data_IF_211120773848
#
_entry.id   IF_211120773848
#
_cell.length_a   1.000
_cell.length_b   1.000
_cell.length_c   1.000
_cell.angle_alpha   90.00
_cell.angle_beta   90.00
_cell.angle_gamma   90.00
#
_symmetry.space_group_name_H-M   'P 1'
#
loop_
_entity.id
_entity.type
_entity.pdbx_description
1 polymer ?
#
# COMPACT_ATOMS: atom_id res chain seq x y z
N UNK A 1 33.08 -18.87 -42.09
CA UNK A 1 32.05 -18.35 -41.29
C UNK A 1 32.76 -18.29 -39.51
N UNK A 2 32.50 -17.29 -38.64
CA UNK A 2 33.08 -17.07 -37.50
C UNK A 2 31.85 -17.36 -36.56
N UNK A 3 31.97 -18.72 -35.76
CA UNK A 3 31.18 -18.71 -34.80
C UNK A 3 31.70 -17.92 -33.95
N UNK A 4 30.44 -17.49 -33.42
CA UNK A 4 30.50 -16.47 -32.20
C UNK A 4 30.49 -17.60 -31.07
N UNK A 5 31.29 -17.47 -30.09
CA UNK A 5 32.02 -18.17 -28.86
C UNK A 5 30.83 -17.45 -28.11
N UNK A 6 29.57 -18.10 -27.30
CA UNK A 6 28.73 -18.11 -26.29
C UNK A 6 29.93 -17.30 -25.19
N UNK A 7 29.27 -16.71 -24.21
CA UNK A 7 30.06 -16.13 -23.10
C UNK A 7 30.08 -16.70 -22.51
N UNK A 8 31.28 -17.87 -21.84
CA UNK A 8 31.01 -18.57 -20.53
C UNK A 8 30.56 -18.48 -19.61
N UNK A 9 30.06 -17.44 -19.12
CA UNK A 9 28.96 -16.51 -18.02
C UNK A 9 27.73 -16.69 -17.99
N UNK A 10 27.28 -16.74 -19.50
CA UNK A 10 25.88 -17.34 -19.52
C UNK A 10 26.12 -18.90 -19.40
N UNK A 11 27.04 -19.84 -19.82
CA UNK A 11 26.94 -20.94 -19.44
C UNK A 11 26.63 -21.55 -18.24
N UNK A 12 27.59 -21.02 -17.60
CA UNK A 12 27.62 -21.33 -16.24
C UNK A 12 26.69 -21.03 -15.67
N UNK A 13 25.72 -19.85 -15.67
CA UNK A 13 24.50 -19.50 -15.45
C UNK A 13 23.29 -20.27 -15.37
N UNK A 14 23.66 -20.87 -16.66
CA UNK A 14 22.09 -21.85 -17.45
C UNK A 14 22.32 -23.40 -16.58
N UNK A 15 23.74 -24.02 -16.89
CA UNK A 15 24.22 -24.88 -16.28
C UNK A 15 23.88 -24.84 -14.26
N UNK A 16 23.44 -23.81 -13.43
CA UNK A 16 23.41 -23.58 -12.68
C UNK A 16 22.07 -23.86 -12.25
N UNK A 17 21.03 -22.98 -13.39
CA UNK A 17 19.86 -23.56 -13.24
C UNK A 17 19.92 -24.97 -13.44
N UNK A 18 20.14 -25.61 -14.08
CA UNK A 18 19.76 -27.27 -14.60
C UNK A 18 20.04 -28.13 -13.72
N UNK A 19 21.36 -27.60 -12.91
CA UNK A 19 21.28 -28.10 -11.52
C UNK A 19 20.19 -28.11 -10.42
N UNK A 20 19.49 -26.97 -10.15
CA UNK A 20 18.45 -26.53 -9.25
C UNK A 20 17.73 -27.08 -9.47
N UNK A 21 17.01 -27.68 -11.13
CA UNK A 21 15.76 -28.60 -11.60
C UNK A 21 15.55 -29.87 -10.71
N UNK A 22 16.92 -30.20 -11.11
CA UNK A 22 17.66 -31.68 -11.04
C UNK A 22 16.81 -32.47 -9.53
N UNK A 23 17.18 -31.22 -8.86
CA UNK A 23 17.10 -31.73 -7.28
C UNK A 23 15.41 -30.94 -6.46
N UNK A 24 14.74 -31.40 -7.72
CA UNK A 24 13.32 -31.61 -6.74
C UNK A 24 13.10 -32.84 -6.08
N UNK A 25 12.34 -32.69 -5.24
CA UNK A 25 11.94 -34.33 -4.58
C UNK A 25 10.40 -34.75 -5.58
N UNK A 26 10.95 -35.77 -5.92
CA UNK A 26 9.63 -36.53 -6.55
C UNK A 26 8.55 -36.85 -5.61
N UNK A 27 7.46 -36.19 -5.39
CA UNK A 27 6.31 -36.53 -4.57
C UNK A 27 5.78 -37.52 -5.09
N UNK A 28 6.11 -39.18 -4.74
CA UNK A 28 5.28 -40.29 -5.09
C UNK A 28 4.11 -39.78 -4.17
N UNK A 29 3.36 -40.37 -4.87
CA UNK A 29 1.38 -40.37 -4.09
C UNK A 29 1.09 -41.56 -3.54
N UNK A 30 0.39 -40.53 -2.28
CA UNK A 30 0.10 -42.07 -1.02
C UNK A 30 -1.32 -41.63 -1.66
N UNK A 31 -1.56 -42.85 -0.92
CA UNK A 31 -2.87 -43.77 -1.25
C UNK A 31 -4.21 -42.99 -0.20
N UNK A 32 -5.42 -42.68 -0.84
CA UNK A 32 -6.88 -42.24 -0.13
C UNK A 32 -7.12 -43.68 0.23
N UNK A 33 -7.65 -43.10 1.66
CA UNK A 33 -8.49 -44.18 2.46
C UNK A 33 -10.24 -43.49 3.07
N UNK A 34 -11.07 -44.04 2.83
CA UNK A 34 -12.98 -43.44 3.10
C UNK A 34 -12.94 -42.91 4.18
N UNK A 35 -14.08 -41.78 3.88
CA UNK A 35 -14.23 -41.33 5.07
C UNK A 35 -15.92 -41.82 5.49
N UNK A 36 -15.64 -41.74 6.89
CA UNK A 36 -16.76 -42.21 7.46
C UNK A 36 -17.89 -41.46 8.13
N UNK A 37 -18.69 -41.42 7.31
CA UNK A 37 -19.66 -40.73 8.07
C UNK A 37 -20.22 -41.28 9.47
N UNK A 38 -21.12 -39.60 9.99
CA UNK A 38 -21.39 -40.00 11.44
C UNK A 38 -22.48 -39.04 11.34
N UNK A 39 -23.83 -39.07 11.74
CA UNK A 39 -25.09 -38.83 11.60
C UNK A 39 -25.33 -37.62 12.10
N UNK A 40 -26.49 -37.01 11.59
CA UNK A 40 -27.23 -35.63 11.61
C UNK A 40 -28.02 -36.23 12.96
N UNK A 41 -28.28 -34.82 14.02
CA UNK A 41 -28.95 -34.75 14.64
C UNK A 41 -29.86 -33.86 15.00
N UNK A 42 -31.38 -34.03 14.48
CA UNK A 42 -32.39 -32.95 14.28
C UNK A 42 -32.85 -32.54 15.95
N UNK A 43 -32.73 -31.28 16.32
CA UNK A 43 -34.27 -30.98 16.89
C UNK A 43 -33.58 -29.03 17.78
N UNK A 44 -34.63 -28.19 17.37
CA UNK A 44 -35.75 -28.28 18.39
C UNK A 44 -35.95 -26.53 18.18
N UNK A 45 -37.45 -26.64 18.14
CA UNK A 45 -38.10 -25.51 17.72
C UNK A 45 -37.92 -24.42 18.79
N UNK A 46 -38.27 -22.87 18.38
CA UNK A 46 -38.92 -21.89 18.88
C UNK A 46 -40.62 -21.18 18.48
N UNK A 47 -40.83 -20.86 19.53
CA UNK A 47 -42.08 -20.17 19.52
C UNK A 47 -42.45 -18.79 18.49
N UNK A 48 -43.66 -18.69 17.72
CA UNK A 48 -43.64 -17.54 17.13
C UNK A 48 -43.95 -15.97 17.57
N UNK A 49 -42.84 -14.91 17.42
CA UNK A 49 -43.82 -13.57 18.01
C UNK A 49 -44.98 -12.89 16.91
N UNK A 50 -45.80 -12.34 18.10
CA UNK A 50 -46.97 -11.66 17.27
C UNK A 50 -46.34 -10.24 17.07
N UNK A 51 -46.94 -10.26 16.02
CA UNK A 51 -46.83 -8.15 15.42
C UNK A 51 -48.16 -8.40 15.41
N UNK A 52 -48.19 -7.12 15.59
CA UNK A 52 -49.74 -6.19 15.98
C UNK A 52 -49.53 -5.43 14.53
N UNK A 53 -50.54 -4.95 13.73
CA UNK A 53 -51.01 -3.86 12.74
C UNK A 53 -51.41 -2.47 13.85
N UNK A 54 -50.47 -1.54 13.32
CA UNK A 54 -51.15 -0.24 13.52
C UNK A 54 -50.50 0.81 12.33
N UNK A 55 -51.82 0.80 11.17
CA UNK A 55 -51.65 1.57 10.33
C UNK A 55 -51.97 3.14 11.14
N UNK A 56 -51.13 4.20 10.50
CA UNK A 56 -51.61 5.71 10.87
C UNK A 56 -50.98 6.52 9.43
N UNK A 57 -51.58 6.90 8.76
CA UNK A 57 -52.12 7.95 8.11
C UNK A 57 -51.51 9.26 8.40
N UNK A 58 -50.40 10.40 8.19
CA UNK A 58 -51.10 11.70 8.06
C UNK A 58 -50.56 12.49 7.24
N UNK A 59 -51.27 13.37 6.47
CA UNK A 59 -51.09 14.14 5.48
C UNK A 59 -50.68 15.69 6.20
N UNK A 60 -49.79 16.43 5.91
CA UNK A 60 -49.68 17.94 5.74
C UNK A 60 -48.96 18.54 4.79
N UNK A 61 -49.44 19.24 4.58
CA UNK A 61 -49.60 20.16 3.27
C UNK A 61 -48.46 20.99 3.28
N UNK A 62 -47.51 21.71 2.85
CA UNK A 62 -46.61 23.03 2.40
C UNK A 62 -47.58 24.05 2.03
N UNK A 63 -47.49 24.94 2.91
CA UNK A 63 -48.33 26.56 2.73
C UNK A 63 -46.74 26.98 1.90
N UNK A 64 -46.85 27.79 1.26
CA UNK A 64 -45.48 28.53 0.10
C UNK A 64 -46.11 29.37 1.09
N UNK A 65 -45.26 30.52 2.02
CA UNK A 65 -45.20 31.62 2.29
C UNK A 65 -43.65 32.53 1.79
N UNK A 66 -44.04 33.56 0.98
CA UNK A 66 -42.97 34.03 0.11
C UNK A 66 -42.26 35.25 1.62
N UNK A 67 -41.25 35.41 1.62
CA UNK A 67 -40.44 36.46 2.29
C UNK A 67 -39.14 36.93 1.33
N UNK A 68 -39.98 37.70 1.09
CA UNK A 68 -38.92 38.87 0.41
C UNK A 68 -39.05 40.11 1.36
N UNK A 69 -37.34 39.85 2.51
CA UNK A 69 -37.26 41.52 2.72
C UNK A 69 -35.65 41.34 3.21
N UNK A 70 -35.25 42.57 2.37
CA UNK A 70 -33.54 43.26 3.24
C UNK A 70 -32.63 43.08 3.33
N UNK A 71 -31.50 43.15 2.09
CA UNK A 71 -29.97 43.71 2.26
C UNK A 71 -30.11 44.01 3.91
N UNK A 72 -29.31 43.45 5.05
CA UNK A 72 -29.13 44.13 6.04
C UNK A 72 -27.26 43.78 6.18
N UNK A 73 -26.90 44.89 6.55
CA UNK A 73 -25.04 44.88 6.78
C UNK A 73 -24.16 43.84 7.53
N UNK A 74 -23.26 43.44 6.91
CA UNK A 74 -22.28 42.53 7.41
C UNK A 74 -21.43 42.59 8.17
N UNK A 75 -22.11 43.92 8.89
CA UNK A 75 -20.81 44.53 9.90
C UNK A 75 -21.45 44.62 11.12
N UNK A 76 -22.32 43.49 11.69
CA UNK A 76 -22.64 43.26 13.00
C UNK A 76 -22.23 41.78 14.03
N UNK A 77 -21.93 40.80 12.94
CA UNK A 77 -21.90 39.56 13.38
C UNK A 77 -20.00 39.03 13.83
N UNK A 78 -19.34 39.86 14.00
CA UNK A 78 -17.70 39.65 14.12
C UNK A 78 -17.70 39.72 15.55
N UNK A 79 -18.44 40.17 16.34
CA UNK A 79 -18.76 39.86 18.24
C UNK A 79 -18.92 39.07 18.54
N UNK A 80 -19.74 37.94 17.74
CA UNK A 80 -20.19 36.35 18.14
C UNK A 80 -19.28 35.39 18.02
N UNK A 81 -18.49 35.77 16.54
CA UNK A 81 -17.44 34.43 16.23
C UNK A 81 -16.32 34.00 17.85
N UNK A 82 -16.84 32.36 18.21
CA UNK A 82 -16.18 31.98 18.79
C UNK A 82 -14.47 32.08 18.42
N UNK A 83 -13.51 32.80 19.71
CA UNK A 83 -12.55 32.52 19.80
C UNK A 83 -11.20 31.21 19.00
N UNK A 84 -12.17 30.23 19.52
CA UNK A 84 -11.47 29.09 19.37
C UNK A 84 -11.46 28.79 17.11
N UNK A 85 -12.41 29.45 17.06
CA UNK A 85 -12.99 28.92 15.49
C UNK A 85 -12.07 30.60 14.65
N UNK A 86 -12.01 31.14 15.41
CA UNK A 86 -10.84 32.30 15.20
C UNK A 86 -9.47 32.21 15.14
N UNK A 87 -8.81 31.38 16.19
CA UNK A 87 -7.60 30.85 15.98
C UNK A 87 -7.63 29.99 15.03
N UNK A 88 -8.61 29.00 14.66
CA UNK A 88 -8.20 27.83 14.05
C UNK A 88 -8.64 28.51 12.03
N UNK A 89 -9.39 28.99 11.91
CA UNK A 89 -9.64 29.97 10.71
C UNK A 89 -8.50 30.62 10.18
N UNK A 90 -8.26 31.80 10.90
CA UNK A 90 -6.83 32.82 11.17
C UNK A 90 -5.72 32.42 11.56
N UNK A 91 -5.37 31.06 11.20
CA UNK A 91 -3.97 30.56 11.71
C UNK A 91 -2.67 31.41 11.09
N UNK A 92 -2.76 31.78 10.08
CA UNK A 92 -1.74 32.91 9.90
C UNK A 92 -1.06 34.19 10.92
N UNK A 93 -2.23 34.54 11.44
CA UNK A 93 -2.44 35.60 12.02
C UNK A 93 -1.94 35.29 14.01
N UNK A 94 -2.39 33.46 14.17
CA UNK A 94 -2.21 32.96 15.67
C UNK A 94 -1.44 31.70 15.62
N UNK A 95 -0.30 31.40 14.79
CA UNK A 95 0.18 30.36 14.66
C UNK A 95 0.69 29.95 15.93
N UNK A 96 1.20 30.26 16.84
CA UNK A 96 1.52 29.53 17.96
C UNK A 96 0.46 28.77 18.72
N UNK A 97 -1.00 29.49 18.60
CA UNK A 97 -2.08 29.02 19.15
C UNK A 97 -2.79 27.90 18.71
N UNK A 98 -2.75 28.22 17.11
CA UNK A 98 -3.38 27.13 16.12
C UNK A 98 -2.51 26.01 15.93
N UNK A 99 -1.17 26.15 16.31
CA UNK A 99 -0.03 24.75 16.31
C UNK A 99 -0.83 24.06 17.52
N UNK A 100 -0.80 24.74 18.55
CA UNK A 100 -0.58 24.12 20.37
C UNK A 100 -2.40 23.52 20.31
N UNK A 101 -3.24 23.86 19.72
CA UNK A 101 -4.91 23.56 19.64
C UNK A 101 -4.54 22.09 18.30
N UNK A 102 -4.40 22.51 17.31
CA UNK A 102 -4.03 21.25 16.15
C UNK A 102 -3.43 19.94 17.04
N UNK A 103 -1.77 20.17 17.42
CA UNK A 103 -1.50 19.31 18.35
C UNK A 103 -2.31 18.19 19.70
N UNK A 104 -3.15 19.00 20.26
CA UNK A 104 -3.58 18.28 20.93
C UNK A 104 -4.52 17.77 20.44
N UNK A 105 -5.03 17.60 18.98
CA UNK A 105 -6.39 16.95 18.28
C UNK A 105 -5.51 15.63 17.94
N UNK A 106 -6.03 14.16 18.36
CA UNK A 106 -6.08 13.41 17.10
C UNK A 106 -5.89 13.30 15.87
N UNK A 107 -5.29 12.66 14.67
CA UNK A 107 -5.46 12.64 13.62
C UNK A 107 -6.76 12.58 13.12
N UNK A 108 -7.91 11.96 13.57
CA UNK A 108 -9.17 11.26 13.06
C UNK A 108 -9.63 12.76 13.23
N UNK A 109 -9.79 13.54 14.44
CA UNK A 109 -10.32 14.47 14.93
C UNK A 109 -9.93 16.02 13.85
N UNK A 110 -8.59 16.06 13.43
CA UNK A 110 -8.36 17.00 11.92
C UNK A 110 -9.04 16.97 10.75
N UNK A 111 -9.02 15.36 10.53
CA UNK A 111 -9.73 15.02 9.05
C UNK A 111 -11.00 15.15 9.10
N UNK A 112 -11.66 15.29 10.97
CA UNK A 112 -13.16 15.30 10.75
C UNK A 112 -13.36 16.59 10.98
N UNK A 113 -12.64 17.32 10.97
CA UNK A 113 -13.31 19.59 10.86
C UNK A 113 -13.43 19.82 9.87
N UNK A 114 -12.69 18.97 8.53
CA UNK A 114 -13.49 19.71 7.37
C UNK A 114 -15.17 19.18 7.17
N UNK A 115 -15.38 18.43 7.65
CA UNK A 115 -16.82 17.97 7.78
C UNK A 115 -17.30 18.40 8.51
N UNK A 116 -17.46 19.57 9.55
CA UNK A 116 -17.83 20.36 10.38
C UNK A 116 -19.01 21.42 10.18
N UNK A 117 -17.85 21.94 9.30
CA UNK A 117 -18.38 23.27 8.80
C UNK A 117 -16.94 23.92 7.69
N UNK A 118 -17.59 24.99 6.47
CA UNK A 118 -16.92 24.93 5.51
C UNK A 118 -15.47 26.13 6.00
N UNK A 119 -15.60 26.57 7.15
CA UNK A 119 -14.63 27.64 7.73
C UNK A 119 -13.25 26.84 8.13
N UNK A 120 -13.82 25.49 8.74
CA UNK A 120 -12.83 24.48 9.08
C UNK A 120 -12.14 23.69 7.99
N UNK A 121 -12.74 24.01 6.38
CA UNK A 121 -12.07 22.80 5.71
C UNK A 121 -10.71 22.87 5.75
N UNK A 122 -9.76 24.67 5.57
CA UNK A 122 -8.37 24.29 5.42
C UNK A 122 -7.82 24.50 6.48
N UNK A 123 -8.19 24.06 7.50
CA UNK A 123 -6.91 23.22 9.15
C UNK A 123 -6.49 22.80 8.92
N UNK A 124 -6.81 21.17 8.18
CA UNK A 124 -6.18 20.52 7.79
C UNK A 124 -5.15 20.44 6.93
N UNK A 125 -5.08 21.25 5.70
CA UNK A 125 -4.16 21.64 4.82
C UNK A 125 -2.90 22.33 5.42
N UNK A 126 -3.18 23.64 6.32
CA UNK A 126 -2.47 24.33 7.30
C UNK A 126 -2.08 23.50 8.02
N UNK A 127 -2.65 22.33 8.80
CA UNK A 127 -1.90 21.85 9.98
C UNK A 127 -0.69 21.12 9.22
N UNK A 128 -1.14 20.72 7.83
CA UNK A 128 -0.42 19.56 7.34
C UNK A 128 1.01 20.36 7.01
N UNK A 129 0.77 21.50 6.29
CA UNK A 129 2.33 22.25 6.27
C UNK A 129 3.09 22.48 7.37
N UNK A 130 2.25 23.54 8.77
CA UNK A 130 3.07 22.83 9.77
C UNK A 130 3.26 21.51 10.39
N UNK A 131 2.94 20.93 10.46
CA UNK A 131 3.25 19.75 11.61
C UNK A 131 3.72 18.19 10.61
N UNK A 132 2.97 18.25 9.83
CA UNK A 132 3.90 16.95 8.76
C UNK A 132 5.19 17.58 7.97
N UNK A 133 6.13 18.42 8.69
CA UNK A 133 7.11 18.58 7.92
C UNK A 133 8.31 17.74 7.76
N UNK A 134 8.32 17.46 6.16
CA UNK A 134 8.93 16.51 5.75
C UNK A 134 10.46 16.63 6.33
N UNK A 135 10.89 17.72 5.42
CA UNK A 135 12.26 18.48 5.65
C UNK A 135 12.62 17.77 6.89
N UNK A 136 11.90 18.66 8.05
CA UNK A 136 12.31 18.10 9.51
C UNK A 136 12.66 17.40 9.88
N UNK A 137 11.42 16.28 9.14
CA UNK A 137 11.47 14.79 9.58
C UNK A 137 12.37 14.16 9.33
N UNK A 138 13.60 14.12 8.09
CA UNK A 138 14.32 13.94 7.04
C UNK A 138 15.95 14.59 8.10
N UNK A 139 16.06 16.14 8.04
CA UNK A 139 16.76 16.72 8.41
C UNK A 139 17.61 15.73 9.67
N UNK A 140 16.99 15.35 10.85
CA UNK A 140 17.97 13.94 11.15
C UNK A 140 18.63 12.98 11.06
N UNK A 141 18.04 12.44 10.24
CA UNK A 141 18.63 11.24 9.29
C UNK A 141 19.70 11.60 8.05
N UNK A 142 19.42 13.10 7.55
CA UNK A 142 20.05 13.29 6.30
C UNK A 142 20.84 14.51 6.30
N UNK A 143 21.79 14.38 5.50
CA UNK A 143 22.90 16.04 5.81
C UNK A 143 21.63 16.63 3.68
N UNK A 144 21.36 16.31 3.22
CA UNK A 144 20.42 17.11 2.18
C UNK A 144 19.25 16.61 2.38
N UNK A 145 17.68 16.58 2.86
CA UNK A 145 16.51 16.07 3.06
C UNK A 145 15.91 15.83 1.23
N UNK A 146 16.93 16.92 0.80
CA UNK A 146 16.22 17.20 -0.81
C UNK A 146 16.52 15.93 -2.03
N UNK A 147 18.30 16.31 -1.43
CA UNK A 147 18.81 15.26 -2.49
C UNK A 147 18.51 13.80 -1.79
N UNK A 148 18.41 13.01 -0.83
CA UNK A 148 17.92 11.83 -0.44
C UNK A 148 16.83 11.66 -0.88
N UNK A 149 15.53 12.63 -1.10
CA UNK A 149 14.12 12.33 -1.51
C UNK A 149 13.99 12.17 -2.70
N UNK A 150 15.16 12.67 -3.50
CA UNK A 150 15.00 12.45 -5.38
C UNK A 150 16.30 11.19 -5.59
N UNK A 151 16.94 10.88 -4.55
CA UNK A 151 17.73 9.36 -5.07
C UNK A 151 16.12 8.55 -4.77
N UNK A 152 15.68 8.37 -3.53
CA UNK A 152 14.43 7.83 -3.10
C UNK A 152 13.66 7.58 -4.50
N UNK A 153 13.59 8.55 -4.65
CA UNK A 153 12.39 8.82 -6.85
C UNK A 153 13.32 7.93 -7.37
N UNK A 154 14.86 8.48 -7.56
CA UNK A 154 15.34 7.94 -8.27
C UNK A 154 15.21 6.46 -8.73
N UNK A 155 15.64 5.76 -7.52
CA UNK A 155 15.56 4.36 -7.60
C UNK A 155 14.08 4.06 -7.03
N UNK A 156 13.14 4.64 -7.36
CA UNK A 156 12.17 3.96 -6.64
C UNK A 156 11.71 3.13 -5.44
N UNK A 157 12.74 3.67 -4.55
CA UNK A 157 12.63 3.11 -3.44
C UNK A 157 11.84 3.40 -2.28
N UNK A 158 11.42 2.89 -0.89
CA UNK A 158 10.04 3.33 -0.24
C UNK A 158 10.81 3.53 1.21
N UNK A 159 10.12 3.79 1.98
CA UNK A 159 10.20 3.87 3.45
C UNK A 159 9.00 3.57 3.68
N UNK A 160 9.01 2.85 5.30
CA UNK A 160 8.13 2.14 5.39
C UNK A 160 8.10 2.13 7.27
N UNK A 161 7.12 1.53 8.10
CA UNK A 161 7.61 0.98 9.35
C UNK A 161 7.35 1.84 9.90
N UNK A 162 8.06 2.35 11.08
CA UNK A 162 7.87 2.91 12.88
C UNK A 162 7.95 4.54 12.24
N UNK A 163 9.28 4.69 11.32
CA UNK A 163 9.41 5.90 10.99
C UNK A 163 7.68 6.65 10.22
N UNK A 164 7.59 6.22 9.75
CA UNK A 164 6.23 6.68 8.46
C UNK A 164 4.97 6.87 9.54
N UNK A 165 4.83 5.54 10.45
CA UNK A 165 3.93 5.44 11.28
C UNK A 165 3.67 6.68 12.38
N UNK A 166 4.87 7.22 13.22
CA UNK A 166 5.67 8.18 13.87
C UNK A 166 5.43 9.52 12.97
N UNK A 167 5.62 9.76 11.67
CA UNK A 167 5.31 10.71 11.24
C UNK A 167 4.03 11.67 11.13
N UNK A 168 3.11 9.71 10.04
CA UNK A 168 1.23 10.46 10.25
C UNK A 168 0.67 10.69 11.56
N UNK A 169 1.54 10.33 12.90
CA UNK A 169 0.71 10.37 13.98
C UNK A 169 1.26 12.02 14.81
N UNK A 170 1.96 12.93 13.81
CA UNK A 170 2.66 13.48 14.61
C UNK A 170 3.45 13.42 15.84
N UNK A 171 3.99 12.54 15.79
CA UNK A 171 5.35 11.96 17.05
C UNK A 171 6.22 12.27 16.78
N UNK A 172 7.74 12.17 17.73
CA UNK A 172 8.91 12.49 17.06
C UNK A 172 9.49 11.42 16.55
N UNK A 173 10.02 11.51 15.70
CA UNK A 173 11.00 10.67 14.44
C UNK A 173 11.13 9.78 14.91
N UNK A 174 11.67 9.57 16.21
CA UNK A 174 12.34 7.99 16.42
C UNK A 174 14.02 8.43 15.79
N UNK A 175 14.33 7.14 16.20
CA UNK A 175 15.83 6.89 15.52
C UNK A 175 16.49 5.92 14.52
N UNK A 176 15.34 5.52 14.18
CA UNK A 176 15.25 4.02 13.26
C UNK A 176 14.40 4.90 11.94
N UNK A 177 15.19 4.05 10.37
CA UNK A 177 14.23 4.53 9.25
C UNK A 177 14.41 3.49 8.49
N UNK A 178 13.19 2.75 8.33
CA UNK A 178 13.32 0.98 7.25
C UNK A 178 13.33 1.81 6.20
N UNK A 179 14.20 1.71 4.85
CA UNK A 179 14.62 1.94 3.99
C UNK A 179 14.16 0.70 2.91
N UNK A 180 13.25 0.78 2.01
CA UNK A 180 12.78 -0.21 0.96
C UNK A 180 13.80 -0.10 -0.16
N UNK A 181 14.20 -1.05 -0.97
CA UNK A 181 14.46 -1.06 -2.23
C UNK A 181 14.66 -2.57 -2.86
N UNK A 182 14.39 -2.44 -4.50
CA UNK A 182 14.57 -3.74 -5.39
C UNK A 182 16.03 -4.14 -5.41
N UNK A 183 16.22 -5.46 -4.80
CA UNK A 183 17.78 -6.02 -5.37
C UNK A 183 18.06 -5.85 -6.74
N UNK A 184 20.05 -5.19 -6.29
CA UNK A 184 20.51 -5.17 -7.55
C UNK A 184 20.29 -3.45 -7.85
N UNK A 185 20.09 -3.12 -8.98
CA UNK A 185 21.12 -1.39 -8.99
C UNK A 185 20.44 -0.32 -8.30
N UNK A 186 19.21 -0.71 -8.23
CA UNK A 186 18.44 0.65 -6.95
C UNK A 186 18.68 0.24 -5.54
N UNK A 187 18.75 -1.07 -5.33
CA UNK A 187 19.38 -1.11 -3.90
C UNK A 187 21.14 -0.43 -3.52
N UNK A 188 21.60 -0.65 -4.67
CA UNK A 188 23.28 -0.44 -4.38
C UNK A 188 23.60 1.13 -4.89
N UNK A 189 22.89 1.38 -5.40
CA UNK A 189 22.74 3.03 -5.89
C UNK A 189 22.43 3.77 -4.24
N UNK A 190 21.14 3.03 -4.05
CA UNK A 190 21.13 3.65 -2.47
C UNK A 190 22.21 3.27 -1.33
N UNK A 191 22.82 2.18 -1.28
CA UNK A 191 23.82 2.20 -0.01
C UNK A 191 24.89 2.63 -1.01
N UNK A 192 25.10 3.56 -2.02
CA UNK A 192 26.32 3.72 -2.39
C UNK A 192 25.70 5.23 -2.26
N UNK A 193 24.81 6.02 -1.86
CA UNK A 193 24.09 7.03 -1.65
C UNK A 193 23.89 7.73 -0.01
N UNK A 194 23.76 6.12 0.57
CA UNK A 194 24.29 6.64 1.91
C UNK A 194 25.80 6.38 2.52
N UNK A 195 26.28 5.79 1.74
CA UNK A 195 28.13 5.82 1.96
C UNK A 195 28.68 7.22 2.01
N UNK A 196 28.68 7.01 0.70
CA UNK A 196 30.11 8.68 -0.13
C UNK A 196 28.98 9.60 0.00
N UNK A 197 27.62 10.12 0.26
CA UNK A 197 27.07 11.09 0.11
C UNK A 197 26.65 11.34 1.52
N UNK A 198 26.06 10.62 2.39
CA UNK A 198 25.30 10.72 3.73
C UNK A 198 26.47 10.97 4.46
N UNK A 199 27.57 9.99 4.38
CA UNK A 199 28.55 9.76 4.89
C UNK A 199 28.20 8.65 6.14
N UNK A 200 27.45 8.09 6.20
CA UNK A 200 26.78 6.46 6.97
C UNK A 200 27.77 5.07 6.56
N UNK A 201 28.29 4.34 7.89
CA UNK A 201 28.76 3.36 7.77
C UNK A 201 27.70 2.04 8.03
N UNK A 202 28.27 0.53 7.24
CA UNK A 202 27.53 -0.51 7.64
C UNK A 202 28.20 -0.76 9.09
N UNK A 203 27.21 -1.51 9.72
CA UNK A 203 26.91 -2.06 10.92
C UNK A 203 27.64 -3.81 10.86
N UNK A 204 28.47 -4.20 11.09
CA UNK A 204 28.74 -5.28 11.35
C UNK A 204 27.95 -6.67 12.39
N UNK A 205 27.33 -5.57 13.53
CA UNK A 205 27.08 -6.35 14.14
C UNK A 205 25.44 -6.37 14.18
N UNK A 206 24.65 -6.12 12.95
CA UNK A 206 23.25 -5.70 12.76
C UNK A 206 22.82 -6.47 11.08
N UNK A 207 23.75 -7.02 10.42
CA UNK A 207 23.20 -7.47 9.82
C UNK A 207 22.80 -9.11 9.32
N UNK A 208 21.22 -9.02 9.70
CA UNK A 208 20.37 -9.99 9.85
C UNK A 208 20.78 -11.24 8.72
N UNK A 209 20.98 -12.15 9.12
CA UNK A 209 21.27 -12.99 8.10
C UNK A 209 19.77 -13.41 7.29
N UNK A 210 19.85 -13.66 5.90
CA UNK A 210 19.19 -14.15 5.40
C UNK A 210 18.29 -15.04 5.61
N UNK A 211 16.92 -15.22 5.71
CA UNK A 211 16.69 -16.31 6.31
C UNK A 211 16.69 -17.36 5.59
N UNK A 212 16.96 -18.59 5.99
CA UNK A 212 17.35 -19.81 5.41
C UNK A 212 16.07 -20.16 4.15
N UNK A 213 14.71 -19.85 4.73
CA UNK A 213 13.57 -19.83 3.74
C UNK A 213 13.09 -18.60 2.52
N UNK A 214 13.39 -18.97 1.73
CA UNK A 214 12.51 -17.84 0.34
C UNK A 214 11.10 -17.63 0.35
N UNK A 215 10.79 -18.60 1.19
CA UNK A 215 9.23 -18.38 1.29
C UNK A 215 8.60 -17.91 2.15
N UNK A 216 9.80 -17.52 3.81
CA UNK A 216 9.08 -16.40 4.67
C UNK A 216 9.95 -15.61 4.45
N UNK A 217 11.27 -15.21 3.73
CA UNK A 217 12.11 -14.22 3.89
C UNK A 217 11.63 -13.49 2.58
N UNK A 218 10.80 -11.99 2.44
CA UNK A 218 10.37 -11.53 1.54
C UNK A 218 12.11 -11.01 1.02
N UNK A 219 12.98 -10.74 1.83
CA UNK A 219 14.21 -9.70 1.58
C UNK A 219 15.07 -10.37 1.64
N UNK A 220 15.97 -10.03 0.41
CA UNK A 220 17.20 -11.02 0.44
C UNK A 220 18.51 -10.50 0.91
N UNK A 221 18.30 -9.33 1.49
CA UNK A 221 19.62 -8.82 2.40
C UNK A 221 19.09 -7.88 2.98
N UNK A 222 19.57 -7.47 4.75
CA UNK A 222 18.65 -6.17 4.83
C UNK A 222 20.16 -5.77 6.00
N UNK A 223 20.66 -4.71 6.11
CA UNK A 223 21.74 -4.05 5.95
C UNK A 223 21.41 -3.08 7.12
N UNK A 224 22.26 -2.71 7.87
CA UNK A 224 22.10 -1.43 9.05
C UNK A 224 23.71 -0.55 8.57
N UNK A 225 23.00 0.96 8.36
CA UNK A 225 23.43 1.83 8.39
C UNK A 225 23.95 2.74 9.16
N UNK A 226 24.82 2.94 10.54
CA UNK A 226 24.73 4.16 11.29
C UNK A 226 24.84 5.12 10.65
N UNK A 227 24.59 6.54 11.62
CA UNK A 227 25.14 7.55 11.44
C UNK A 227 26.27 8.08 12.05
N UNK A 228 27.78 8.68 11.27
CA UNK A 228 28.93 8.95 11.31
C UNK A 228 28.60 10.32 12.37
N UNK A 229 26.84 10.90 12.46
CA UNK A 229 27.08 12.43 12.57
C UNK A 229 26.46 12.09 13.91
N UNK A 230 25.56 11.30 14.22
CA UNK A 230 24.78 10.45 15.58
C UNK A 230 24.42 8.66 16.08
N UNK A 231 25.36 8.21 16.38
CA UNK A 231 25.55 7.05 16.67
C UNK A 231 23.87 6.45 17.07
N UNK A 232 23.15 7.29 17.54
CA UNK A 232 22.10 6.91 17.48
C UNK A 232 21.10 6.59 16.79
N UNK A 233 21.36 7.40 15.07
CA UNK A 233 20.60 7.07 14.66
C UNK A 233 20.81 6.09 13.38
N UNK A 234 19.93 4.99 13.23
CA UNK A 234 20.46 4.50 12.40
C UNK A 234 19.26 4.01 10.89
N UNK A 235 20.01 3.30 9.64
CA UNK A 235 18.91 3.15 8.68
C UNK A 235 19.38 1.60 8.34
N UNK A 236 17.82 1.02 8.61
CA UNK A 236 17.41 -0.45 7.97
C UNK A 236 17.07 -0.70 6.22
N UNK A 237 18.07 -0.94 5.68
CA UNK A 237 18.21 -0.54 3.97
C UNK A 237 17.64 -2.42 4.00
N UNK A 238 16.35 -2.37 3.65
CA UNK A 238 15.85 -3.63 3.34
C UNK A 238 16.07 -3.91 1.56
N UNK A 239 16.63 -4.74 1.20
CA UNK A 239 16.63 -5.47 -0.14
C UNK A 239 15.64 -6.35 -0.87
N UNK A 240 14.65 -5.88 -1.23
CA UNK A 240 13.78 -6.83 -1.65
C UNK A 240 13.93 -7.84 -2.95
N UNK A 241 13.29 -8.76 -3.00
CA UNK A 241 13.47 -9.57 -4.20
C UNK A 241 12.60 -8.95 -5.51
N UNK A 242 11.19 -8.34 -5.01
CA UNK A 242 10.45 -7.87 -5.91
C UNK A 242 10.18 -6.25 -5.39
N UNK A 243 9.45 -5.52 -6.10
CA UNK A 243 9.05 -4.24 -5.90
C UNK A 243 9.00 -4.13 -4.06
N UNK A 244 9.47 -3.05 -3.68
CA UNK A 244 9.44 -2.48 -2.07
C UNK A 244 7.81 -2.53 -1.95
N UNK A 245 6.99 -2.21 -2.70
CA UNK A 245 5.53 -2.06 -2.13
C UNK A 245 4.74 -3.83 -2.00
N UNK A 246 5.21 -4.22 -2.70
CA UNK A 246 4.63 -6.02 -2.87
C UNK A 246 5.08 -6.18 -1.55
N UNK A 247 6.15 -6.29 -1.00
CA UNK A 247 6.95 -6.68 0.15
C UNK A 247 6.33 -6.45 0.96
N UNK A 248 6.41 -4.71 1.58
CA UNK A 248 5.27 -4.21 2.25
C UNK A 248 4.22 -4.50 2.64
N UNK A 249 3.21 -5.11 1.84
CA UNK A 249 2.25 -5.06 1.77
C UNK A 249 1.82 -6.49 1.63
N UNK A 250 2.16 -7.45 1.33
CA UNK A 250 2.74 -8.46 1.38
C UNK A 250 2.95 -9.25 3.21
N UNK A 251 3.78 -8.49 3.75
CA UNK A 251 3.97 -8.57 5.45
C UNK A 251 5.38 -8.77 5.22
N UNK A 252 6.42 -8.01 5.04
CA UNK A 252 7.36 -8.03 5.47
C UNK A 252 7.82 -6.85 6.16
N UNK A 253 6.70 -6.14 6.53
CA UNK A 253 5.92 -5.30 7.96
C UNK A 253 5.16 -6.65 9.06
N UNK A 254 5.12 -5.95 10.10
CA UNK A 254 4.11 -7.59 11.48
C UNK A 254 2.96 -6.86 11.18
N UNK A 255 2.42 -5.82 11.56
CA UNK A 255 1.31 -5.17 11.12
C UNK A 255 0.48 -4.10 10.54
N UNK A 256 -0.74 -4.28 10.52
CA UNK A 256 -1.28 -3.38 9.48
C UNK A 256 -1.19 -1.15 9.75
N UNK A 257 -0.47 -1.45 11.33
CA UNK A 257 0.54 0.11 11.10
C UNK A 257 1.36 0.03 10.85
N UNK A 258 2.48 -0.52 10.58
CA UNK A 258 3.49 -0.65 10.12
C UNK A 258 3.65 -0.97 8.31
N UNK A 259 2.09 -0.81 8.26
CA UNK A 259 2.33 -0.88 6.52
C UNK A 259 2.56 0.70 5.65
N UNK A 260 2.61 1.71 6.84
CA UNK A 260 2.49 2.49 6.09
C UNK A 260 3.24 2.91 5.08
N UNK A 261 3.35 3.82 4.04
CA UNK A 261 4.45 3.51 3.04
C UNK A 261 4.61 5.51 2.42
N UNK A 262 5.93 5.63 1.93
CA UNK A 262 6.25 7.18 1.58
C UNK A 262 7.15 6.80 1.08
N UNK A 263 6.68 7.37 -0.23
CA UNK A 263 7.14 7.76 -1.40
C UNK A 263 8.35 8.92 -1.40
N UNK A 264 8.94 9.16 -2.77
CA UNK A 264 9.86 10.52 -3.22
C UNK A 264 8.90 11.67 -2.40
N UNK A 265 7.54 11.41 -2.91
CA UNK A 265 6.22 12.34 -3.34
C UNK A 265 5.34 12.35 -2.82
N UNK A 266 4.78 11.07 -2.00
CA UNK A 266 3.45 10.88 -1.48
C UNK A 266 3.68 10.23 -0.23
N UNK A 267 2.93 9.87 0.79
CA UNK A 267 2.60 9.39 2.11
C UNK A 267 1.14 8.54 1.71
N UNK A 268 1.30 7.07 1.97
CA UNK A 268 0.03 6.46 2.07
C UNK A 268 -0.03 5.31 3.45
N UNK A 269 -1.45 5.77 3.60
CA UNK A 269 -2.00 4.48 5.15
C UNK A 269 -2.73 3.61 4.73
N UNK A 270 -2.56 2.25 4.23
CA UNK A 270 -3.61 1.48 3.44
C UNK A 270 -4.93 1.06 4.67
N UNK A 271 -4.33 1.39 6.07
CA UNK A 271 -5.40 0.46 7.12
C UNK A 271 -5.70 1.65 8.17
N UNK A 272 -5.71 3.39 7.36
CA UNK A 272 -5.62 4.43 8.38
C UNK A 272 -6.94 4.34 9.68
N UNK A 273 -7.97 3.42 9.24
CA UNK A 273 -9.06 3.81 9.85
C UNK A 273 -8.91 2.43 11.17
N UNK A 274 -7.92 1.44 10.94
CA UNK A 274 -7.77 0.25 12.29
C UNK A 274 -6.23 1.49 12.81
N UNK A 275 -5.78 1.93 12.15
CA UNK A 275 -4.46 2.24 12.94
C UNK A 275 -4.86 3.79 13.63
N UNK A 276 -5.03 5.06 12.92
CA UNK A 276 -5.09 6.25 13.43
C UNK A 276 -6.58 6.31 13.89
N UNK A 277 -7.96 6.01 13.56
CA UNK A 277 -9.23 6.29 14.03
C UNK A 277 -9.50 5.50 15.20
N UNK A 278 -8.97 4.13 15.05
CA UNK A 278 -9.50 3.15 16.33
C UNK A 278 -8.07 3.18 17.45
N UNK A 279 -6.53 3.59 17.44
CA UNK A 279 -5.36 3.12 17.95
C UNK A 279 -5.13 1.76 17.94
N UNK A 280 -5.17 0.97 16.74
CA UNK A 280 -5.09 -0.59 16.64
C UNK A 280 -4.25 -0.54 15.75
N UNK A 281 -3.68 -1.66 15.64
CA UNK A 281 -2.52 -2.77 14.70
C UNK A 281 -2.79 -4.36 14.54
N UNK A 282 -2.95 -4.56 14.19
CA UNK A 282 -3.49 -6.04 13.45
C UNK A 282 -1.72 -6.38 12.92
N UNK A 283 -2.27 -7.73 13.17
CA UNK A 283 -1.07 -8.37 12.73
C UNK A 283 -1.04 -9.12 11.11
N UNK A 284 -0.22 -9.33 10.19
CA UNK A 284 -0.35 -9.24 8.78
C UNK A 284 0.35 -10.23 8.56
N UNK A 285 1.17 -10.90 9.52
CA UNK A 285 2.23 -12.03 8.76
C UNK A 285 1.87 -13.06 10.15
N UNK A 286 2.25 -14.33 9.90
CA UNK A 286 2.47 -15.08 10.95
C UNK A 286 3.66 -14.92 11.76
N UNK A 287 3.51 -14.89 13.02
CA UNK A 287 5.03 -14.30 14.01
C UNK A 287 5.96 -15.32 13.70
N UNK A 288 6.84 -14.84 14.01
CA UNK A 288 8.60 -15.29 14.02
C UNK A 288 9.70 -14.91 15.23
N UNK A 289 10.42 -15.05 15.27
CA UNK A 289 11.59 -15.00 16.42
C UNK A 289 11.62 -12.95 16.08
N UNK A 290 11.60 -12.61 14.93
CA UNK A 290 11.94 -11.06 14.48
C UNK A 290 10.79 -10.15 15.10
N UNK A 291 9.56 -10.70 15.17
CA UNK A 291 8.27 -10.16 15.70
C UNK A 291 8.40 -9.47 17.10
N UNK A 292 8.81 -9.75 17.59
CA UNK A 292 9.30 -9.18 19.16
C UNK A 292 9.38 -7.57 18.97
N UNK A 293 10.65 -7.20 18.09
CA UNK A 293 11.17 -6.20 17.99
C UNK A 293 10.41 -5.06 17.12
N UNK A 294 9.48 -5.50 16.12
CA UNK A 294 8.70 -4.50 15.87
C UNK A 294 7.70 -4.39 16.33
N UNK A 295 7.02 -5.20 16.93
CA UNK A 295 5.89 -5.00 17.82
C UNK A 295 6.16 -4.07 19.02
N UNK A 296 7.08 -4.03 19.90
CA UNK A 296 8.26 -3.13 20.70
C UNK A 296 7.43 -2.27 20.10
N UNK A 297 7.83 -1.70 18.94
CA UNK A 297 7.96 -0.21 18.26
C UNK A 297 6.83 0.13 17.95
N UNK A 298 5.34 -0.79 18.14
CA UNK A 298 3.73 -0.12 17.61
C UNK A 298 3.30 -0.42 18.87
N UNK A 299 3.87 -0.61 20.32
CA UNK A 299 3.24 -0.79 21.38
C UNK A 299 3.88 0.88 21.42
N UNK A 300 5.32 1.70 21.90
CA UNK A 300 5.77 2.59 21.80
C UNK A 300 5.31 3.58 21.19
N UNK A 301 4.60 3.36 20.08
CA UNK A 301 3.46 4.29 19.05
C UNK A 301 2.53 4.40 19.79
N UNK A 302 1.90 3.61 20.50
CA UNK A 302 0.44 3.92 21.36
C UNK A 302 -0.43 3.24 20.40
N UNK A 303 0.06 2.29 19.98
CA UNK A 303 -1.23 1.07 19.50
C UNK A 303 -1.38 0.05 20.16
N UNK A 304 -2.89 -0.32 20.03
CA UNK A 304 -3.02 -1.96 20.71
C UNK A 304 -2.70 -2.76 19.66
N UNK A 305 -2.16 -3.69 19.66
CA UNK A 305 -1.86 -4.85 19.09
C UNK A 305 -3.10 -5.97 19.33
N UNK A 306 -3.17 -6.28 17.68
CA UNK A 306 -4.31 -7.23 17.77
C UNK A 306 -4.59 -8.67 16.71
N UNK A 307 -4.96 -9.89 16.83
CA UNK A 307 -4.66 -10.71 15.62
C UNK A 307 -5.43 -10.16 14.51
N UNK A 308 -6.58 -10.31 14.47
CA UNK A 308 -7.48 -10.04 13.27
C UNK A 308 -9.00 -9.74 14.08
N UNK A 309 -9.92 -9.10 13.54
CA UNK A 309 -11.30 -8.68 13.99
C UNK A 309 -12.49 -9.71 13.46
N UNK A 310 -13.03 -10.36 14.60
CA UNK A 310 -13.97 -12.10 14.20
C UNK A 310 -14.91 -11.45 13.14
N UNK A 311 -15.45 -10.26 12.89
CA UNK A 311 -16.14 -9.89 11.99
C UNK A 311 -15.55 -9.89 10.46
N UNK A 312 -14.28 -9.79 10.52
CA UNK A 312 -13.44 -9.91 9.05
C UNK A 312 -13.61 -11.38 8.65
N UNK A 313 -13.50 -12.69 9.84
CA UNK A 313 -12.95 -13.50 9.87
C UNK A 313 -13.92 -14.23 8.26
N UNK A 314 -13.25 -14.76 7.37
CA UNK A 314 -13.44 -15.48 6.23
C UNK A 314 -14.12 -14.69 5.19
N UNK A 315 -14.07 -13.19 5.12
CA UNK A 315 -14.73 -11.88 4.64
C UNK A 315 -13.21 -11.44 3.50
N UNK A 316 -13.09 -11.63 2.42
CA UNK A 316 -12.36 -10.81 1.76
C UNK A 316 -12.65 -9.43 1.05
N UNK A 317 -11.82 -8.44 1.46
CA UNK A 317 -12.14 -7.12 1.00
C UNK A 317 -11.33 -6.51 0.01
N UNK A 318 -11.81 -6.24 -1.29
CA UNK A 318 -10.67 -5.73 -2.03
C UNK A 318 -10.93 -4.16 -1.17
N UNK A 319 -9.27 -3.86 -1.55
CA UNK A 319 -9.14 -2.58 -0.97
C UNK A 319 -7.82 -1.68 -2.07
N UNK A 320 -7.47 -0.45 -1.90
CA UNK A 320 -6.28 0.19 -2.88
C UNK A 320 -5.90 1.08 -2.11
N UNK A 321 -4.52 1.58 -2.51
CA UNK A 321 -3.92 2.75 -1.98
C UNK A 321 -4.36 4.14 -1.82
N UNK A 322 -5.71 4.23 -2.58
CA UNK A 322 -6.40 5.77 -2.81
C UNK A 322 -7.73 5.27 -2.68
N UNK A 323 -7.85 4.18 -1.86
CA UNK A 323 -9.55 4.13 -1.77
C UNK A 323 -10.15 5.11 -0.25
N UNK A 324 -11.00 4.82 0.10
CA UNK A 324 -12.08 5.67 1.39
C UNK A 324 -11.24 5.67 2.28
N UNK A 325 -10.56 4.31 2.60
CA UNK A 325 -10.11 3.85 3.53
C UNK A 325 -8.85 3.74 4.03
N UNK A 326 -8.03 4.14 2.58
CA UNK A 326 -6.57 4.56 3.20
C UNK A 326 -6.56 5.83 3.06
N UNK A 327 -5.69 6.39 4.25
CA UNK A 327 -5.20 8.03 4.20
C UNK A 327 -3.78 8.19 2.71
N UNK A 328 -3.72 8.92 2.13
CA UNK A 328 -3.43 9.73 1.15
C UNK A 328 -2.91 11.04 1.62
N UNK A 329 -1.55 11.31 1.70
CA UNK A 329 -0.69 12.18 1.70
C UNK A 329 -0.08 12.69 0.87
N UNK A 330 -0.23 13.73 0.12
CA UNK A 330 0.94 14.78 -1.24
C UNK A 330 1.91 15.64 0.23
N UNK A 331 3.24 14.91 -0.36
CA UNK A 331 4.10 15.78 0.25
C UNK A 331 4.77 17.38 -0.35
N UNK A 332 5.68 17.95 0.32
CA UNK A 332 5.98 19.28 -0.73
C UNK A 332 7.27 18.74 -1.82
N UNK A 333 6.35 18.52 -2.75
CA UNK A 333 7.38 18.69 -4.31
C UNK A 333 8.41 19.52 -4.98
N UNK A 334 8.70 20.75 -4.09
CA UNK A 334 9.23 21.51 -4.37
C UNK A 334 10.63 21.23 -4.49
N UNK A 335 11.10 21.14 -5.70
CA UNK A 335 12.81 20.68 -6.19
C UNK A 335 12.80 19.49 -6.10
N UNK A 336 11.87 18.98 -5.66
CA UNK A 336 11.88 16.72 -6.43
C UNK A 336 11.79 16.58 -7.80
N UNK A 337 13.17 16.31 -7.93
CA UNK A 337 12.76 15.65 -9.53
C UNK A 337 11.61 14.75 -9.52
N UNK A 338 10.76 14.16 -10.64
CA UNK A 338 10.15 13.65 -11.41
C UNK A 338 10.26 11.89 -10.90
N UNK A 339 9.68 11.37 -10.32
CA UNK A 339 10.25 10.09 -9.61
C UNK A 339 10.44 8.86 -10.73
N UNK A 340 10.94 7.70 -10.70
CA UNK A 340 10.86 6.99 -11.71
C UNK A 340 9.65 5.95 -12.06
N UNK A 341 8.99 5.82 -10.73
CA UNK A 341 7.31 5.54 -10.77
C UNK A 341 6.55 6.52 -10.49
N UNK A 342 6.13 7.01 -11.36
CA UNK A 342 4.83 7.81 -11.29
C UNK A 342 3.61 7.32 -10.15
N UNK A 343 3.38 8.60 -9.38
CA UNK A 343 2.41 8.25 -8.49
C UNK A 343 1.39 8.12 -8.57
N UNK A 344 0.65 8.01 -9.89
CA UNK A 344 -0.37 7.04 -10.59
C UNK A 344 -0.49 5.36 -10.26
N UNK A 345 0.78 5.11 -10.49
CA UNK A 345 1.20 3.40 -10.72
C UNK A 345 0.62 3.43 -9.17
N UNK A 346 1.27 3.88 -8.06
CA UNK A 346 1.09 3.68 -6.97
C UNK A 346 -0.35 3.88 -6.59
N UNK A 347 -0.80 4.79 -6.39
CA UNK A 347 -2.35 5.22 -6.33
C UNK A 347 -2.78 4.04 -6.72
N UNK A 348 -3.41 3.42 -7.75
CA UNK A 348 -3.92 2.63 -8.44
C UNK A 348 -3.34 0.94 -7.78
N UNK A 349 -2.50 1.26 -6.99
CA UNK A 349 -2.33 -0.77 -6.44
C UNK A 349 -3.67 -1.03 -5.64
N UNK A 350 -3.94 -1.80 -5.73
CA UNK A 350 -4.89 -3.08 -5.29
C UNK A 350 -4.24 -4.25 -4.91
N UNK A 351 -5.03 -4.25 -3.93
CA UNK A 351 -4.92 -5.79 -3.34
C UNK A 351 -6.27 -6.08 -2.83
N UNK A 352 -6.26 -7.26 -2.28
CA UNK A 352 -7.25 -8.40 -1.50
C UNK A 352 -6.35 -8.52 0.09
N UNK A 353 -7.64 -7.96 0.88
CA UNK A 353 -7.16 -8.27 2.68
C UNK A 353 -8.43 -8.98 3.53
N UNK A 354 -7.78 -9.91 3.50
CA UNK A 354 -8.47 -10.96 4.25
C UNK A 354 -7.69 -12.04 5.38
N UNK A 355 -8.06 -12.89 6.10
CA UNK A 355 -7.96 -13.66 7.25
C UNK A 355 -6.59 -14.77 6.73
N UNK A 356 -5.80 -15.39 7.90
CA UNK A 356 -5.04 -16.51 6.99
C UNK A 356 -5.64 -17.38 6.79
N UNK A 357 -7.12 -17.98 7.10
CA UNK A 357 -7.49 -19.08 7.18
C UNK A 357 -8.86 -18.83 5.45
N UNK A 358 -8.91 -17.67 5.09
CA UNK A 358 -9.37 -17.67 3.69
C UNK A 358 -8.99 -18.54 2.70
N UNK A 359 -9.36 -18.98 2.02
CA UNK A 359 -9.68 -20.08 1.21
C UNK A 359 -8.24 -19.24 -0.40
N UNK A 360 -8.46 -18.26 -0.27
CA UNK A 360 -7.12 -17.59 -1.71
C UNK A 360 -6.27 -17.18 -0.75
N UNK A 361 -5.94 -17.64 0.65
CA UNK A 361 -4.24 -17.17 1.28
C UNK A 361 -3.98 -18.10 0.94
N UNK A 362 -2.50 -18.00 0.52
CA UNK A 362 -1.45 -18.90 0.93
C UNK A 362 -1.24 -20.31 1.51
N UNK A 363 -1.29 -21.26 1.01
CA UNK A 363 -0.90 -22.64 1.65
C UNK A 363 -0.16 -23.16 2.87
N UNK A 364 0.75 -22.04 2.79
CA UNK A 364 1.77 -21.67 4.09
C UNK A 364 0.97 -20.47 5.38
N UNK A 365 0.38 -20.15 4.95
CA UNK A 365 -0.22 -19.62 5.80
C UNK A 365 -2.13 -20.20 6.72
N UNK A 366 -2.56 -21.49 5.58
CA UNK A 366 -3.53 -22.46 6.79
C UNK A 366 -2.91 -23.50 7.70
N UNK A 367 -3.67 -22.87 8.81
CA UNK A 367 -3.44 -23.40 10.13
C UNK A 367 -2.31 -22.88 11.12
N UNK A 368 -1.59 -21.87 10.37
CA UNK A 368 -1.14 -20.50 11.83
C UNK A 368 -2.02 -19.89 12.02
N UNK A 369 -1.78 -19.43 13.10
CA UNK A 369 -1.88 -18.23 14.29
C UNK A 369 -2.85 -17.16 13.00
N UNK A 370 -4.07 -16.28 13.94
CA UNK A 370 -4.88 -16.17 13.13
C UNK A 370 -4.34 -14.77 12.82
N UNK A 371 -3.81 -14.34 11.55
CA UNK A 371 -3.68 -13.40 11.58
C UNK A 371 -4.60 -12.50 9.48
N UNK A 372 -3.88 -11.41 9.52
CA UNK A 372 -4.46 -10.60 7.80
C UNK A 372 -3.68 -11.35 6.86
N UNK A 373 -4.43 -11.06 5.69
CA UNK A 373 -3.45 -11.12 4.57
C UNK A 373 -3.62 -10.35 3.56
N UNK A 374 -2.18 -9.47 3.19
CA UNK A 374 -2.86 -8.85 2.02
C UNK A 374 -1.77 -9.27 0.41
N UNK A 375 -3.72 -10.26 -0.38
CA UNK A 375 -2.92 -10.67 -1.75
C UNK A 375 -3.07 -10.07 -2.85
N UNK A 376 -2.00 -9.61 -3.42
CA UNK A 376 -1.94 -9.15 -4.57
C UNK A 376 -0.40 -9.63 -5.78
N UNK A 377 -0.11 -8.91 -6.87
CA UNK A 377 0.86 -9.76 -7.24
C UNK A 377 1.45 -8.49 -8.54
N UNK A 378 2.78 -8.96 -9.25
CA UNK A 378 3.17 -7.84 -10.46
C UNK A 378 2.31 -8.03 -11.61
N UNK A 379 1.78 -7.48 -11.95
CA UNK A 379 1.01 -7.08 -13.25
C UNK A 379 2.25 -6.28 -14.24
N UNK A 380 3.05 -7.54 -15.06
CA UNK A 380 4.11 -7.49 -16.14
C UNK A 380 3.58 -7.32 -17.50
N UNK A 381 3.90 -6.43 -18.01
CA UNK A 381 3.89 -6.69 -19.80
C UNK A 381 4.16 -5.70 -20.42
N UNK A 382 5.01 -5.99 -21.55
CA UNK A 382 5.87 -5.48 -22.56
C UNK A 382 5.27 -4.48 -22.97
N UNK A 383 3.87 -4.25 -23.51
CA UNK A 383 3.42 -2.60 -23.25
C UNK A 383 2.61 -1.87 -21.90
N UNK A 384 3.56 -2.28 -20.76
CA UNK A 384 3.52 -1.45 -19.71
C UNK A 384 5.23 -0.75 -19.50
N UNK A 385 5.38 0.24 -19.15
CA UNK A 385 6.88 0.90 -19.12
C UNK A 385 7.01 1.04 -17.39
N UNK A 386 5.63 0.76 -16.69
CA UNK A 386 6.30 0.23 -14.97
C UNK A 386 5.45 -0.94 -14.93
N UNK A 387 5.76 -1.46 -13.10
CA UNK A 387 5.57 -2.46 -12.80
C UNK A 387 4.14 -1.93 -12.09
N UNK A 388 2.74 -2.28 -12.69
CA UNK A 388 1.65 -2.61 -11.99
C UNK A 388 2.02 -3.57 -10.89
N UNK A 389 0.94 -3.40 -9.53
CA UNK A 389 0.61 -4.00 -8.47
C UNK A 389 -1.00 -4.03 -8.69
N UNK A 390 -1.33 -5.11 -8.44
CA UNK A 390 -2.66 -5.83 -8.24
C UNK A 390 -3.27 -6.54 -7.85
N UNK A 391 -4.41 -6.89 -7.77
CA UNK A 391 -4.86 -8.36 -7.24
C UNK A 391 -4.78 -9.25 -8.08
N UNK A 392 -3.98 -10.67 -8.05
CA UNK A 392 -3.88 -11.54 -8.82
C UNK A 392 -5.07 -12.26 -9.04
N UNK A 393 -6.12 -12.59 -7.86
CA UNK A 393 -7.06 -14.05 -8.21
C UNK A 393 -8.51 -13.06 -8.06
N UNK A 394 -8.60 -12.20 -7.56
CA UNK A 394 -10.63 -11.47 -7.36
C UNK A 394 -10.92 -11.20 -9.25
N UNK A 395 -11.91 -11.95 -9.43
CA UNK A 395 -12.84 -11.91 -9.82
C UNK A 395 -12.26 -11.51 -11.71
N UNK A 396 -11.05 -12.99 -12.02
CA UNK A 396 -9.75 -12.55 -13.24
C UNK A 396 -10.17 -10.97 -13.74
N UNK A 397 -9.66 -10.04 -12.92
CA UNK A 397 -9.60 -8.54 -13.33
C UNK A 397 -8.12 -9.04 -14.08
N UNK A 398 -6.96 -9.23 -13.46
CA UNK A 398 -5.70 -8.99 -13.85
C UNK A 398 -6.13 -9.50 -15.49
N UNK A 399 -6.45 -10.94 -15.53
CA UNK A 399 -6.74 -11.81 -16.40
C UNK A 399 -7.35 -10.39 -17.88
N UNK A 400 -8.18 -9.88 -17.44
CA UNK A 400 -9.25 -9.13 -18.38
C UNK A 400 -8.09 -8.07 -18.91
N UNK A 401 -7.32 -6.90 -17.91
CA UNK A 401 -6.59 -5.79 -18.35
C UNK A 401 -5.38 -6.44 -19.05
N UNK A 402 -4.68 -8.11 -18.85
CA UNK A 402 -3.76 -8.58 -19.33
C UNK A 402 -4.19 -8.75 -21.44
N UNK A 403 -5.70 -9.41 -21.35
CA UNK A 403 -6.21 -9.03 -22.64
C UNK A 403 -6.08 -8.15 -23.33
N UNK A 404 -6.32 -7.64 -22.57
CA UNK A 404 -6.92 -6.00 -23.22
C UNK A 404 -5.75 -5.20 -23.69
N UNK A 405 -4.19 -5.50 -22.89
CA UNK A 405 -2.80 -5.09 -23.07
C UNK A 405 -2.27 -6.14 -24.54
N UNK A 406 -2.61 -7.47 -24.46
CA UNK A 406 -2.35 -8.14 -25.52
C UNK A 406 -2.98 -7.47 -26.54
N UNK A 407 -4.06 -7.37 -26.63
CA UNK A 407 -4.92 -6.80 -27.78
C UNK A 407 -4.05 -5.55 -28.78
N UNK A 408 -4.09 -4.36 -27.32
CA UNK A 408 -3.47 -3.52 -27.93
C UNK A 408 -1.95 -3.06 -28.73
N UNK A 409 -0.75 -4.36 -27.53
CA UNK A 409 0.34 -4.90 -28.73
C UNK A 409 0.13 -5.32 -29.31
N UNK A 410 -0.63 -6.13 -29.85
CA UNK A 410 -0.97 -6.74 -31.11
C UNK A 410 -1.31 -6.03 -32.01
N UNK A 411 -1.97 -4.82 -31.90
CA UNK A 411 -2.07 -4.02 -32.97
C UNK A 411 -0.93 -2.59 -33.04
N UNK A 412 -0.54 -2.72 -32.14
CA UNK A 412 1.04 -1.85 -32.73
C UNK A 412 1.83 -2.70 -33.47
N UNK A 413 1.87 -4.25 -32.83
CA UNK A 413 3.14 -4.90 -33.72
C UNK A 413 2.67 -4.92 -35.60
N UNK A 414 1.72 -5.47 -35.54
CA UNK A 414 0.78 -5.34 -36.69
C UNK A 414 0.79 -4.16 -37.86
N UNK A 415 1.73 -3.09 -36.97
CA UNK A 415 1.62 -1.17 -38.09
C UNK A 415 3.40 -1.48 -38.29
N UNK A 416 3.86 -2.42 -37.93
CA UNK A 416 5.44 -2.41 -38.00
C UNK A 416 5.84 -3.31 -39.21
N UNK A 417 6.66 -2.68 -40.15
CA UNK A 417 7.17 -3.21 -41.51
C UNK A 417 7.61 -4.87 -40.85
N UNK A 418 7.79 -6.06 -42.05
CA UNK A 418 8.23 -6.95 -41.89
C UNK A 418 9.45 -7.03 -41.23
N UNK A 419 10.19 -5.93 -41.57
CA UNK A 419 11.50 -6.52 -40.96
C UNK A 419 12.47 -5.44 -39.86
N UNK A 420 10.93 -5.01 -39.04
CA UNK A 420 10.75 -4.24 -37.66
C UNK A 420 10.32 -4.59 -36.65
N UNK A 421 9.50 -5.97 -36.99
CA UNK A 421 8.62 -7.02 -36.09
C UNK A 421 9.65 -7.87 -35.54
N UNK A 422 9.38 -8.30 -34.32
CA UNK A 422 9.97 -9.06 -33.23
C UNK A 422 10.50 -10.43 -33.86
N UNK A 423 11.87 -10.68 -33.92
CA UNK A 423 12.55 -12.09 -34.04
C UNK A 423 11.52 -13.48 -33.95
N UNK A 424 10.93 -13.22 -33.30
CA UNK A 424 10.13 -14.28 -32.83
C UNK A 424 8.42 -14.20 -33.24
N UNK A 425 8.46 -13.24 -34.60
CA UNK A 425 6.75 -13.33 -34.72
C UNK A 425 5.95 -14.06 -35.15
N UNK A 426 6.42 -15.39 -35.92
CA UNK A 426 6.04 -16.21 -36.46
C UNK A 426 5.27 -17.19 -35.43
N UNK A 427 6.50 -17.08 -33.93
CA UNK A 427 6.28 -18.42 -33.16
C UNK A 427 4.82 -17.07 -32.04
N UNK A 428 5.29 -16.07 -32.31
CA UNK A 428 3.93 -15.47 -31.49
C UNK A 428 2.26 -15.37 -32.51
N UNK A 429 2.96 -15.72 -33.64
CA UNK A 429 1.04 -15.82 -34.37
C UNK A 429 0.93 -17.24 -34.20
N UNK A 430 1.43 -18.08 -33.68
CA UNK A 430 0.96 -19.50 -33.55
C UNK A 430 0.26 -19.39 -31.71
N UNK A 431 0.92 -18.71 -30.99
CA UNK A 431 0.89 -18.73 -29.96
C UNK A 431 1.23 -17.52 -29.35
N UNK A 432 -0.21 -16.62 -28.98
CA UNK A 432 -0.74 -15.28 -28.81
C UNK A 432 -0.12 -14.65 -27.53
N UNK A 433 0.14 -15.58 -26.60
CA UNK A 433 0.42 -15.29 -25.30
C UNK A 433 1.72 -14.91 -24.77
N UNK A 434 2.86 -15.39 -26.28
CA UNK A 434 3.75 -15.15 -26.15
C UNK A 434 4.54 -13.63 -26.14
N UNK A 435 3.52 -12.65 -26.36
CA UNK A 435 3.49 -11.03 -26.55
C UNK A 435 3.74 -10.79 -25.16
N UNK A 436 3.36 -11.60 -23.86
CA UNK A 436 3.64 -10.71 -22.95
C UNK A 436 4.78 -11.13 -22.20
N UNK A 437 5.57 -12.33 -22.90
CA UNK A 437 7.11 -12.66 -22.83
C UNK A 437 8.06 -12.02 -23.33
N UNK A 438 7.58 -11.29 -24.31
CA UNK A 438 8.06 -10.32 -25.41
C UNK A 438 9.24 -9.17 -24.59
N UNK A 439 10.46 -9.47 -24.85
CA UNK A 439 11.66 -8.49 -24.11
C UNK A 439 11.89 -7.61 -25.05
N UNK A 440 12.59 -6.60 -24.78
CA UNK A 440 12.85 -5.49 -25.76
C UNK A 440 11.54 -4.55 -26.90
N UNK A 441 10.48 -4.68 -25.70
CA UNK A 441 9.30 -3.82 -27.05
C UNK A 441 9.74 -2.20 -27.10
N UNK A 442 10.27 -1.69 -28.03
CA UNK A 442 10.23 -0.35 -27.88
C UNK A 442 9.05 0.22 -28.47
N UNK A 443 7.50 -0.25 -28.62
CA UNK A 443 6.58 0.54 -29.58
C UNK A 443 6.10 1.44 -27.90
N UNK A 444 4.77 1.69 -28.37
CA UNK A 444 4.03 2.72 -27.23
C UNK A 444 3.72 1.69 -26.01
N UNK A 445 3.98 2.12 -25.25
CA UNK A 445 3.20 2.07 -23.60
C UNK A 445 1.67 2.16 -23.63
N UNK A 446 1.16 1.81 -22.63
CA UNK A 446 -0.15 1.97 -21.87
C UNK A 446 -0.50 2.30 -20.42
N UNK A 447 0.09 2.50 -19.96
CA UNK A 447 0.27 2.71 -18.71
C UNK A 447 -0.49 3.84 -18.46
N UNK A 448 -1.05 5.13 -19.11
CA UNK A 448 -2.42 5.75 -18.80
C UNK A 448 -3.31 5.05 -18.77
N UNK A 449 -3.42 4.07 -19.81
CA UNK A 449 -4.73 3.82 -20.00
C UNK A 449 -5.50 2.55 -18.84
N UNK A 450 -4.58 2.23 -18.15
CA UNK A 450 -4.65 1.18 -16.91
C UNK A 450 -5.50 2.01 -15.62
N UNK A 451 -5.61 2.97 -15.26
CA UNK A 451 -6.30 4.00 -14.48
C UNK A 451 -7.88 3.91 -14.57
N UNK A 452 -7.84 3.86 -16.48
CA UNK A 452 -9.07 4.19 -17.14
C UNK A 452 -10.05 2.63 -17.25
N UNK A 453 -9.45 1.67 -17.58
CA UNK A 453 -10.13 0.60 -17.81
C UNK A 453 -10.19 -0.22 -16.23
N UNK A 454 -9.26 -0.22 -15.09
CA UNK A 454 -9.40 -0.38 -13.93
C UNK A 454 -10.92 -0.04 -13.87
N UNK A 455 -11.37 1.61 -13.35
CA UNK A 455 -12.64 2.51 -13.91
C UNK A 455 -13.98 1.65 -14.32
N UNK A 456 -13.08 1.27 -15.35
CA UNK A 456 -14.26 0.28 -16.53
C UNK A 456 -14.95 -0.86 -15.46
N UNK A 457 -13.93 -1.52 -15.10
CA UNK A 457 -14.24 -2.74 -14.27
C UNK A 457 -14.53 -2.55 -13.51
N UNK A 458 -14.45 -1.65 -12.00
CA UNK A 458 -15.33 -1.24 -11.23
C UNK A 458 -16.48 -0.88 -11.63
N UNK A 459 -16.70 -0.02 -12.64
CA UNK A 459 -18.03 0.00 -13.03
C UNK A 459 -18.83 -0.69 -13.17
N UNK A 460 -18.48 -2.29 -13.93
CA UNK A 460 -18.95 -3.22 -14.70
C UNK A 460 -19.63 -4.52 -13.26
N UNK A 461 -18.44 -4.52 -12.01
CA UNK A 461 -18.37 -5.56 -11.08
C UNK A 461 -19.49 -5.10 -10.58
N UNK A 462 -20.77 -5.74 -10.54
CA UNK A 462 -21.97 -5.24 -10.23
C UNK A 462 -21.58 -5.41 -8.28
N UNK A 463 -22.52 -3.88 -8.01
CA UNK A 463 -22.13 -3.39 -6.62
C UNK A 463 -22.94 -4.63 -6.10
N UNK A 464 -21.59 -4.96 -5.09
CA UNK A 464 -22.35 -6.03 -4.28
C UNK A 464 -22.84 -5.27 -3.42
N UNK A 465 -24.15 -4.67 -2.96
CA UNK A 465 -24.75 -4.27 -1.87
C UNK A 465 -24.08 -4.77 -0.90
N UNK A 466 -23.76 -3.98 -0.30
CA UNK A 466 -23.52 -4.80 1.13
C UNK A 466 -24.79 -5.61 2.38
N UNK A 467 -24.29 -6.97 2.61
CA UNK A 467 -25.26 -6.97 2.98
C UNK A 467 -25.86 -6.08 4.55
N UNK A 468 -26.99 -6.06 5.10
CA UNK A 468 -28.12 -5.54 5.63
C UNK A 468 -27.22 -4.51 6.21
N UNK A 469 -27.12 -3.64 5.74
CA UNK A 469 -26.93 -1.97 6.62
C UNK A 469 -27.78 -2.44 8.02
N UNK A 470 -27.26 -2.54 9.46
CA UNK A 470 -27.26 -2.09 10.34
C UNK A 470 -27.71 -0.63 10.76
N UNK A 471 -28.58 -0.28 10.10
CA UNK A 471 -28.97 1.20 10.81
C UNK A 471 -29.41 0.77 12.16
N UNK A 472 -28.97 1.12 13.21
CA UNK A 472 -29.49 1.26 14.48
C UNK A 472 -29.99 2.67 14.70
N UNK A 473 -30.71 2.59 15.13
CA UNK A 473 -31.84 4.19 15.81
C UNK A 473 -31.12 4.56 16.97
#
# INVERSE_FOLDING_TARGET
MPTKSVDPEFEAMMNRAAMALQNLPIMSGSHLSPIRSVPVTQNQTLPPSVSSDRQAATTSAFVSDDIDTLSGSQTEDLTKRSPLITFLTESDRYVPMFDVITRCLPVSDLLNLKRVSKELQDVYAKAQKSQWNEARAFGNFFKDPTGFRNKLGEVAGLISGIFVLRFLARAGNGNMLDLYATYGPQADALEKYLLDVEGYYVSDEETAPVPSNLNVSRSRKAQTFRSSRDKRLFIYLNHTNSSPMLDILRGDVYSTAATSIMTATKVYSPFANMTFKSDKAYIIRALDQNAQTHLKDIEHARREILDLRFKDRGIAKYRRLNDGDCWVMSLDTCNIATPAVPDYVYDHTDFLFTDSNHRLSPPENIGSSLHYNCLLGPLLHPGLKHTWLGCVEADNRKDAIMRRLDAVVWAQLWKLRGRDRPVNWDEMLRTPLLVREMTGYTGKTFDEKLPEWIKELDDLSPVKTDGPSTATR
#
